data_IF_838978750217
#
_entry.id   IF_838978750217
#
_cell.length_a   1.000
_cell.length_b   1.000
_cell.length_c   1.000
_cell.angle_alpha   90.00
_cell.angle_beta   90.00
_cell.angle_gamma   90.00
#
_symmetry.space_group_name_H-M   'P 1'
#
loop_
_entity.id
_entity.type
_entity.pdbx_description
1 polymer ?
#
# COMPACT_ATOMS: atom_id res chain seq x y z
N UNK A 1 -63.22 37.30 25.99
CA UNK A 1 -62.19 35.65 25.29
C UNK A 1 -61.16 36.67 24.82
N UNK A 2 -60.25 36.65 25.16
CA UNK A 2 -58.77 37.62 25.12
C UNK A 2 -57.88 36.23 24.42
N UNK A 3 -57.75 36.27 23.04
CA UNK A 3 -56.21 35.66 22.53
C UNK A 3 -55.07 36.47 23.34
N UNK A 4 -54.04 35.69 23.65
CA UNK A 4 -52.52 35.83 24.08
C UNK A 4 -51.77 35.20 23.07
N UNK A 5 -51.32 35.57 22.31
CA UNK A 5 -50.40 35.03 21.03
C UNK A 5 -49.16 35.71 21.83
N UNK A 6 -48.24 34.26 22.16
CA UNK A 6 -47.18 33.93 22.60
C UNK A 6 -46.01 33.89 21.39
N UNK A 7 -45.35 35.03 21.28
CA UNK A 7 -44.41 35.53 20.66
C UNK A 7 -43.53 34.33 21.48
N UNK A 8 -42.79 33.64 20.71
CA UNK A 8 -41.71 32.55 21.13
C UNK A 8 -40.30 33.67 20.34
N UNK A 9 -39.68 34.65 20.68
CA UNK A 9 -38.40 34.92 20.79
C UNK A 9 -37.50 33.99 20.99
N UNK A 10 -37.04 33.51 19.22
CA UNK A 10 -35.54 31.82 19.49
C UNK A 10 -34.63 33.28 20.03
N UNK A 11 -34.09 33.92 20.47
CA UNK A 11 -32.79 33.92 20.88
C UNK A 11 -31.56 32.91 20.13
N UNK A 12 -31.42 32.80 18.96
CA UNK A 12 -30.29 31.92 18.79
C UNK A 12 -28.93 32.65 19.55
N UNK A 13 -28.74 31.67 20.67
CA UNK A 13 -27.07 32.30 21.96
C UNK A 13 -26.33 31.76 20.20
N UNK A 14 -25.49 32.33 19.98
CA UNK A 14 -24.27 32.08 19.42
C UNK A 14 -23.56 31.64 20.32
N UNK A 15 -23.71 30.62 20.89
CA UNK A 15 -22.47 30.15 21.62
C UNK A 15 -20.72 29.99 20.83
N UNK A 16 -20.14 30.87 21.33
CA UNK A 16 -19.02 30.84 20.58
C UNK A 16 -18.74 29.17 20.54
N UNK A 17 -17.60 29.37 19.81
CA UNK A 17 -17.03 27.89 18.85
C UNK A 17 -15.83 27.59 19.72
N UNK A 18 -17.11 26.68 20.90
CA UNK A 18 -16.20 25.57 22.08
C UNK A 18 -15.13 24.91 21.25
N UNK A 19 -13.96 25.27 21.16
CA UNK A 19 -13.06 24.23 20.43
C UNK A 19 -12.99 22.64 21.24
N UNK A 20 -13.54 22.04 20.26
CA UNK A 20 -13.88 20.84 20.32
C UNK A 20 -12.55 20.11 21.34
N UNK A 21 -12.71 19.34 22.52
CA UNK A 21 -11.81 18.57 22.95
C UNK A 21 -10.74 17.96 22.66
N UNK A 22 -9.73 17.99 22.59
CA UNK A 22 -8.80 16.34 22.19
C UNK A 22 -8.98 15.77 22.98
N UNK A 23 -8.73 14.35 22.56
CA UNK A 23 -9.74 13.20 22.96
C UNK A 23 -8.79 11.55 22.63
N UNK A 24 -8.33 10.56 23.24
CA UNK A 24 -7.74 9.50 23.22
C UNK A 24 -8.65 7.86 22.86
N UNK A 25 -8.39 7.73 22.12
CA UNK A 25 -8.63 6.28 21.46
C UNK A 25 -7.88 5.15 21.09
N UNK A 26 -7.86 4.09 21.80
CA UNK A 26 -6.55 3.17 21.58
C UNK A 26 -5.42 3.61 21.45
N UNK A 27 -5.25 4.34 22.82
CA UNK A 27 -3.99 5.08 23.22
C UNK A 27 -3.38 6.39 21.68
N UNK A 28 -4.31 6.78 21.21
CA UNK A 28 -4.02 7.54 20.02
C UNK A 28 -4.79 8.61 20.62
N UNK A 29 -3.67 10.14 20.46
CA UNK A 29 -4.81 11.40 21.01
C UNK A 29 -5.05 11.77 19.37
N UNK A 30 -6.71 12.53 19.21
CA UNK A 30 -6.94 13.31 18.47
C UNK A 30 -7.54 14.63 18.59
N UNK A 31 -6.97 15.66 17.67
CA UNK A 31 -7.72 16.79 18.12
C UNK A 31 -8.82 16.87 16.73
N UNK A 32 -10.13 17.68 16.87
CA UNK A 32 -11.12 17.89 16.04
C UNK A 32 -10.22 18.93 15.04
N UNK A 33 -10.86 19.21 13.87
CA UNK A 33 -10.28 19.82 12.82
C UNK A 33 -11.77 20.40 12.75
N UNK A 34 -12.86 19.88 12.90
CA UNK A 34 -14.15 20.39 12.65
C UNK A 34 -15.22 19.84 13.08
N UNK A 35 -16.20 19.37 12.97
CA UNK A 35 -17.51 18.68 13.36
C UNK A 35 -17.83 17.37 12.63
N UNK A 36 -16.37 17.06 12.03
CA UNK A 36 -16.66 15.43 10.81
C UNK A 36 -15.56 14.98 10.97
N UNK A 37 -14.06 15.44 11.00
CA UNK A 37 -12.86 15.21 11.17
C UNK A 37 -11.92 16.03 11.91
N UNK A 38 -10.63 15.12 12.74
CA UNK A 38 -10.22 14.92 13.50
C UNK A 38 -8.45 14.52 12.57
N UNK A 39 -7.57 15.20 13.04
CA UNK A 39 -6.36 14.90 13.11
C UNK A 39 -5.75 13.98 14.35
N UNK A 40 -4.54 13.14 13.74
CA UNK A 40 -3.79 12.74 15.42
C UNK A 40 -3.01 13.66 15.48
N UNK A 41 -2.71 13.68 17.05
CA UNK A 41 -1.91 14.37 17.77
C UNK A 41 -0.80 14.18 18.22
N UNK A 42 -1.11 12.12 18.16
CA UNK A 42 0.22 11.47 19.10
C UNK A 42 -0.42 10.39 19.96
N UNK A 43 0.20 9.63 20.37
CA UNK A 43 0.11 8.37 21.19
C UNK A 43 1.12 7.50 21.50
N UNK A 44 1.05 6.26 22.44
CA UNK A 44 1.50 5.55 22.21
C UNK A 44 1.36 3.91 21.55
N UNK A 45 2.49 3.52 21.04
CA UNK A 45 2.42 2.86 20.11
C UNK A 45 2.57 0.84 20.97
N UNK A 46 1.42 0.44 20.72
CA UNK A 46 0.99 -0.74 21.23
C UNK A 46 1.82 -2.05 20.35
N UNK A 47 3.29 -2.49 20.64
CA UNK A 47 4.45 -3.31 19.75
C UNK A 47 4.90 -2.65 18.78
N UNK A 48 4.89 -2.98 17.31
CA UNK A 48 6.12 -2.22 16.27
C UNK A 48 5.31 -1.86 14.99
N UNK A 49 4.40 -1.87 15.18
CA UNK A 49 3.28 -1.24 13.61
C UNK A 49 2.28 -0.15 14.56
N UNK A 50 2.27 0.71 13.61
CA UNK A 50 1.28 1.47 13.69
C UNK A 50 0.24 1.62 13.16
N UNK A 51 -1.21 1.67 13.51
CA UNK A 51 -1.96 1.77 12.19
C UNK A 51 -3.10 2.66 12.65
N UNK A 52 -3.59 3.72 11.97
CA UNK A 52 -4.26 4.28 11.97
C UNK A 52 -5.66 4.18 11.54
N UNK A 53 -6.62 4.52 12.20
CA UNK A 53 -8.27 3.85 11.60
C UNK A 53 -8.47 5.12 10.62
N UNK A 54 -9.79 4.68 9.98
CA UNK A 54 -10.69 5.59 9.11
C UNK A 54 -11.20 6.69 9.79
N UNK A 55 -12.15 5.93 10.74
CA UNK A 55 -12.91 6.35 11.46
C UNK A 55 -12.82 6.45 13.20
N UNK A 56 -13.13 7.34 14.10
CA UNK A 56 -12.77 7.51 15.79
C UNK A 56 -14.30 7.98 15.91
N UNK A 57 -14.52 6.89 17.24
CA UNK A 57 -15.54 7.86 17.98
C UNK A 57 -15.44 8.23 19.39
N UNK A 58 -15.87 9.38 19.64
CA UNK A 58 -15.71 10.40 20.48
C UNK A 58 -16.88 10.08 21.44
N UNK A 59 -16.57 9.51 22.49
CA UNK A 59 -17.44 8.89 23.67
C UNK A 59 -18.01 9.73 24.72
N UNK A 60 -17.41 10.97 25.28
CA UNK A 60 -17.75 12.28 25.45
C UNK A 60 -19.03 12.96 24.75
N UNK A 61 -18.11 13.22 23.62
CA UNK A 61 -19.49 13.84 22.80
C UNK A 61 -20.34 13.30 21.75
N UNK A 62 -20.23 12.26 21.68
CA UNK A 62 -21.13 11.35 21.01
C UNK A 62 -20.91 11.18 19.51
N UNK A 63 -19.59 11.66 18.70
CA UNK A 63 -19.13 12.04 17.26
C UNK A 63 -18.56 11.22 17.06
N UNK A 64 -18.67 10.89 15.78
CA UNK A 64 -17.95 9.59 15.07
C UNK A 64 -17.50 10.57 13.91
N UNK A 65 -16.02 10.99 14.00
CA UNK A 65 -15.08 11.45 12.87
C UNK A 65 -14.59 10.88 12.12
N UNK A 66 -14.06 11.36 11.14
CA UNK A 66 -13.05 10.51 10.12
C UNK A 66 -11.91 11.41 10.37
N UNK A 67 -10.26 10.56 10.28
CA UNK A 67 -9.10 10.92 10.41
C UNK A 67 -8.34 10.96 9.03
N UNK A 68 -8.84 12.28 8.97
CA UNK A 68 -8.00 12.95 8.01
C UNK A 68 -6.35 13.66 8.00
N UNK A 69 -5.81 13.91 9.15
CA UNK A 69 -4.40 14.37 8.99
C UNK A 69 -3.60 13.44 10.22
N UNK A 70 -1.71 13.73 9.76
CA UNK A 70 -1.33 12.90 11.41
C UNK A 70 -0.60 14.51 11.12
N UNK A 71 -1.18 14.81 12.61
CA UNK A 71 -0.16 16.38 13.03
C UNK A 71 0.76 16.71 13.09
N UNK A 72 1.25 17.85 13.32
CA UNK A 72 3.14 17.76 13.53
C UNK A 72 3.24 17.06 14.75
N UNK A 73 4.11 16.54 14.16
CA UNK A 73 4.80 16.18 15.77
C UNK A 73 4.53 14.50 16.22
N UNK A 74 3.23 14.39 15.48
CA UNK A 74 2.45 13.59 16.30
C UNK A 74 3.48 11.66 16.59
N UNK A 75 3.85 11.50 15.87
CA UNK A 75 4.86 10.56 16.01
C UNK A 75 6.73 10.47 16.03
N UNK A 76 6.90 11.95 16.50
CA UNK A 76 8.25 12.12 16.83
C UNK A 76 8.89 11.31 17.52
N UNK A 77 9.95 10.48 17.41
CA UNK A 77 10.99 10.25 18.37
C UNK A 77 10.96 10.69 19.48
N UNK A 78 11.40 12.09 19.72
CA UNK A 78 11.70 13.12 20.66
C UNK A 78 10.42 13.97 20.81
N UNK A 79 9.76 13.66 20.54
CA UNK A 79 8.32 14.16 20.67
C UNK A 79 7.33 13.89 21.98
N UNK A 80 6.58 14.23 22.43
CA UNK A 80 5.85 14.04 23.49
C UNK A 80 5.42 13.00 24.35
N UNK A 81 5.57 12.08 23.13
CA UNK A 81 4.89 10.68 23.62
C UNK A 81 6.13 9.67 23.57
N UNK A 82 7.26 9.91 22.50
CA UNK A 82 8.65 9.33 21.99
C UNK A 82 7.84 8.27 21.45
N UNK A 83 7.25 7.61 20.86
CA UNK A 83 6.72 6.07 20.56
C UNK A 83 7.27 6.09 19.56
N UNK A 84 7.71 4.56 19.44
CA UNK A 84 8.83 4.49 18.94
C UNK A 84 8.42 3.23 17.59
N UNK A 85 8.35 3.31 16.55
CA UNK A 85 7.85 2.21 15.04
C UNK A 85 8.49 1.74 14.67
N UNK A 86 8.76 0.84 14.70
CA UNK A 86 10.08 -0.08 14.40
C UNK A 86 9.41 -0.84 12.99
N UNK A 87 8.59 -1.18 12.69
CA UNK A 87 8.20 -2.08 11.83
C UNK A 87 7.26 -1.41 10.77
N UNK A 88 6.16 -1.16 11.13
CA UNK A 88 5.48 -0.44 9.89
C UNK A 88 4.31 0.99 10.16
N UNK A 89 3.59 1.85 9.56
CA UNK A 89 3.00 2.78 9.39
C UNK A 89 1.48 2.23 8.25
N UNK A 90 0.26 2.30 8.89
CA UNK A 90 -0.85 1.69 7.91
C UNK A 90 -1.67 3.33 8.32
N UNK A 91 -1.91 3.54 7.35
CA UNK A 91 -2.63 5.27 6.77
C UNK A 91 -4.23 4.89 6.72
N UNK A 92 -4.73 5.00 6.62
CA UNK A 92 -5.88 4.82 5.97
C UNK A 92 -6.60 5.87 5.00
N UNK A 93 -7.21 5.56 3.88
CA UNK A 93 -6.98 6.51 2.53
C UNK A 93 -7.46 7.85 3.01
N UNK A 94 -8.33 7.92 3.39
CA UNK A 94 -8.93 9.08 4.16
C UNK A 94 -7.92 10.48 4.70
N UNK A 95 -6.44 9.65 4.89
CA UNK A 95 -5.18 11.04 5.28
C UNK A 95 -5.25 11.77 4.48
N UNK A 96 -5.00 12.82 3.97
CA UNK A 96 -5.04 13.83 2.93
C UNK A 96 -3.73 14.63 3.44
N UNK A 97 -3.33 14.66 4.49
CA UNK A 97 -1.98 15.83 5.20
C UNK A 97 -1.13 14.79 5.99
N UNK A 98 0.06 14.66 5.98
CA UNK A 98 0.82 14.64 7.09
C UNK A 98 2.21 15.84 7.75
N UNK A 99 1.76 16.43 8.63
CA UNK A 99 2.14 17.64 8.83
C UNK A 99 3.83 17.53 9.40
N UNK A 100 4.27 18.89 9.53
CA UNK A 100 5.47 18.79 9.98
C UNK A 100 6.24 17.72 11.21
N UNK A 101 7.69 17.32 10.81
CA UNK A 101 8.05 16.42 11.50
C UNK A 101 6.97 15.15 12.09
N UNK A 102 5.90 14.74 11.68
CA UNK A 102 4.34 13.90 12.15
C UNK A 102 5.81 12.14 12.14
N UNK A 103 6.47 12.01 11.57
CA UNK A 103 7.37 10.78 11.84
C UNK A 103 9.01 10.72 11.66
N UNK A 104 9.31 11.86 12.06
CA UNK A 104 10.67 12.41 12.11
C UNK A 104 11.59 11.40 13.54
N UNK A 105 12.51 10.82 13.27
CA UNK A 105 13.20 10.19 13.97
C UNK A 105 13.26 8.88 14.19
N UNK A 106 12.11 8.30 13.05
CA UNK A 106 11.74 6.97 13.04
C UNK A 106 12.42 5.66 12.64
N UNK A 107 11.75 4.61 12.96
CA UNK A 107 12.94 3.17 12.37
C UNK A 107 12.19 2.29 11.75
N UNK A 108 10.58 2.59 11.40
CA UNK A 108 9.85 1.61 10.42
C UNK A 108 10.55 1.68 9.19
N UNK A 109 10.47 0.04 8.43
CA UNK A 109 10.72 0.18 7.10
C UNK A 109 10.05 0.22 6.01
N UNK A 110 8.25 0.45 6.32
CA UNK A 110 7.48 0.65 5.29
C UNK A 110 6.27 1.50 5.68
N UNK A 111 5.66 2.55 4.92
CA UNK A 111 4.41 3.43 5.15
C UNK A 111 3.61 3.48 3.59
N UNK A 112 2.48 3.07 3.70
CA UNK A 112 1.77 3.22 3.01
C UNK A 112 1.24 4.76 2.92
N UNK A 113 1.11 5.50 1.96
CA UNK A 113 0.70 6.30 1.24
C UNK A 113 -0.42 6.35 0.47
N UNK A 114 -1.30 7.13 1.32
CA UNK A 114 -2.97 6.89 0.30
C UNK A 114 -2.96 7.49 -0.53
N UNK A 115 -3.44 6.98 -1.70
CA UNK A 115 -4.25 8.73 -2.57
C UNK A 115 -5.46 9.36 -2.43
N UNK A 116 -5.10 10.33 -2.12
CA UNK A 116 -5.64 11.43 -1.21
C UNK A 116 -4.83 12.44 -0.71
N UNK A 117 -3.53 11.72 0.00
CA UNK A 117 -2.21 12.51 0.51
C UNK A 117 -1.94 13.47 -0.77
N UNK A 118 -2.50 15.29 -0.28
CA UNK A 118 -1.97 16.16 -0.86
C UNK A 118 -0.71 16.50 -0.56
N UNK A 119 -0.08 16.64 0.60
CA UNK A 119 0.74 17.43 1.39
C UNK A 119 1.41 16.49 2.46
N UNK A 120 2.96 16.76 2.40
CA UNK A 120 3.88 15.76 3.17
C UNK A 120 4.91 17.12 3.56
N UNK A 121 4.51 17.50 5.21
CA UNK A 121 5.40 18.16 6.12
C UNK A 121 7.05 18.37 5.64
N UNK A 122 7.60 19.67 6.60
CA UNK A 122 8.78 19.72 6.66
C UNK A 122 9.31 18.35 8.16
N UNK A 123 10.17 18.14 7.54
CA UNK A 123 11.15 16.84 8.28
C UNK A 123 10.23 16.17 8.43
N UNK A 124 8.98 15.82 7.60
CA UNK A 124 8.14 14.18 8.04
C UNK A 124 8.25 13.35 8.49
N UNK A 125 9.69 12.39 7.55
CA UNK A 125 9.95 11.64 7.26
C UNK A 125 11.94 12.02 7.53
N UNK A 126 12.19 12.89 8.41
CA UNK A 126 13.82 13.04 8.35
C UNK A 126 14.21 12.02 9.44
N UNK A 127 15.77 11.68 8.83
CA UNK A 127 16.12 10.53 9.66
C UNK A 127 15.54 9.23 10.27
N UNK A 128 14.74 8.67 9.13
CA UNK A 128 14.04 7.28 9.26
C UNK A 128 14.61 6.57 8.11
N UNK A 129 15.87 5.80 8.88
CA UNK A 129 17.22 5.14 8.50
C UNK A 129 16.63 3.65 7.59
N UNK A 130 15.62 3.20 8.02
CA UNK A 130 15.26 1.53 7.81
C UNK A 130 13.89 2.00 6.53
N UNK A 131 13.54 3.03 6.71
CA UNK A 131 12.98 3.71 5.22
C UNK A 131 13.52 3.39 3.83
N UNK A 132 13.73 2.47 3.52
CA UNK A 132 14.38 2.24 1.91
C UNK A 132 13.36 2.59 0.92
N UNK A 133 12.20 2.47 0.50
CA UNK A 133 11.63 2.86 -0.47
C UNK A 133 10.09 3.76 0.13
N UNK A 134 9.71 4.17 -0.90
CA UNK A 134 8.37 5.33 -0.50
C UNK A 134 7.37 5.48 -1.54
N UNK A 135 6.20 5.36 -1.98
CA UNK A 135 5.69 5.97 -2.88
C UNK A 135 5.13 7.14 -2.42
N UNK A 136 5.34 7.49 -3.53
CA UNK A 136 4.32 9.29 -3.78
C UNK A 136 3.28 8.80 -4.07
N UNK A 137 1.97 9.47 -3.80
CA UNK A 137 0.41 8.90 -4.50
C UNK A 137 0.56 10.06 -5.41
N UNK A 138 -0.03 9.89 -6.49
CA UNK A 138 -0.72 10.98 -7.77
C UNK A 138 -1.10 12.17 -7.37
N UNK A 139 -1.75 12.02 -6.37
CA UNK A 139 -2.55 13.59 -5.42
C UNK A 139 -1.57 14.25 -4.79
N UNK A 140 -0.38 13.77 -4.43
CA UNK A 140 0.65 14.49 -4.03
C UNK A 140 1.11 15.69 -4.27
N UNK A 141 0.99 17.00 -4.04
CA UNK A 141 1.25 18.06 -5.04
C UNK A 141 2.40 19.10 -4.19
N UNK A 142 2.88 18.62 -2.76
CA UNK A 142 3.91 19.42 -2.13
C UNK A 142 4.51 18.15 -1.14
N UNK A 143 5.77 18.77 -1.39
CA UNK A 143 7.22 17.90 -0.18
C UNK A 143 7.38 19.18 0.32
N UNK A 144 7.52 19.28 1.70
CA UNK A 144 8.20 20.04 2.56
C UNK A 144 9.94 20.07 2.20
N UNK A 145 10.40 21.18 2.95
CA UNK A 145 11.82 21.07 3.46
C UNK A 145 12.66 19.92 4.08
N UNK A 146 13.41 19.27 3.73
CA UNK A 146 13.89 18.32 4.38
C UNK A 146 13.35 16.64 4.92
N UNK A 147 11.93 17.24 4.12
CA UNK A 147 11.22 15.84 4.39
C UNK A 147 11.45 14.76 4.49
N UNK A 148 12.60 13.88 3.71
CA UNK A 148 12.98 12.73 3.91
C UNK A 148 14.97 13.05 4.29
N UNK A 149 15.07 14.14 4.33
CA UNK A 149 16.59 14.45 5.10
C UNK A 149 16.98 13.28 5.65
N UNK A 150 18.44 12.52 5.47
CA UNK A 150 18.90 11.56 6.06
C UNK A 150 18.29 10.34 6.35
N UNK A 151 17.34 10.08 5.77
CA UNK A 151 16.80 8.51 5.76
C UNK A 151 17.45 7.84 4.55
N UNK A 152 16.72 6.30 5.37
CA UNK A 152 17.53 5.34 4.42
C UNK A 152 17.32 4.99 3.10
N UNK A 153 16.30 5.79 1.90
CA UNK A 153 15.62 5.89 1.13
C UNK A 153 16.73 5.68 0.09
N UNK A 154 16.59 4.34 -0.86
CA UNK A 154 17.41 4.19 -1.91
C UNK A 154 16.59 4.21 -3.58
N UNK A 155 15.09 4.26 -2.87
CA UNK A 155 14.09 4.79 -4.28
C UNK A 155 13.14 5.26 -3.36
N UNK A 156 12.83 6.31 -4.29
CA UNK A 156 10.96 7.07 -3.93
C UNK A 156 10.35 7.02 -5.79
N UNK A 157 9.54 6.48 -5.77
CA UNK A 157 8.15 6.59 -6.85
C UNK A 157 7.04 7.70 -6.99
N UNK A 158 7.64 8.66 -7.83
CA UNK A 158 6.45 9.43 -8.02
C UNK A 158 5.15 8.68 -8.57
N UNK A 159 4.21 8.86 -8.54
CA UNK A 159 2.91 8.55 -9.48
C UNK A 159 2.63 9.67 -10.54
N UNK A 160 2.58 10.72 -9.68
CA UNK A 160 2.16 12.16 -10.10
C UNK A 160 2.37 12.36 -11.69
N UNK A 161 1.52 12.76 -12.42
CA UNK A 161 1.41 13.38 -14.15
C UNK A 161 2.26 14.64 -13.58
N UNK A 162 2.39 15.40 -13.08
CA UNK A 162 3.40 16.12 -12.69
C UNK A 162 4.12 16.66 -11.12
N UNK A 163 4.96 17.03 -11.29
CA UNK A 163 6.01 17.04 -10.25
C UNK A 163 5.35 17.74 -8.74
N UNK A 164 5.68 17.55 -7.67
CA UNK A 164 5.02 17.82 -6.63
C UNK A 164 6.53 19.60 -6.28
N UNK A 165 5.55 20.27 -5.74
CA UNK A 165 6.27 21.27 -4.86
C UNK A 165 7.25 20.63 -4.12
N UNK A 166 8.52 20.98 -4.24
CA UNK A 166 9.59 20.61 -3.47
C UNK A 166 10.24 21.40 -2.45
N UNK A 167 10.17 21.25 -1.57
CA UNK A 167 11.63 22.65 -0.20
C UNK A 167 12.68 22.45 -0.99
N UNK A 168 13.26 23.04 0.04
CA UNK A 168 15.00 23.21 -0.33
C UNK A 168 15.09 21.84 0.68
N UNK A 169 16.19 21.22 -0.05
CA UNK A 169 17.16 20.15 0.91
C UNK A 169 16.18 18.80 1.42
N UNK A 170 15.31 18.23 -0.18
CA UNK A 170 14.30 17.22 0.40
C UNK A 170 14.78 16.21 0.82
N UNK A 171 16.01 15.89 0.35
CA UNK A 171 16.59 14.49 0.06
C UNK A 171 18.08 14.48 0.68
N UNK A 172 18.84 15.41 1.37
CA UNK A 172 20.25 15.88 2.07
C UNK A 172 20.05 14.67 2.83
N UNK A 173 21.50 14.28 2.11
CA UNK A 173 22.34 12.71 3.38
C UNK A 173 21.52 11.94 3.26
N UNK A 174 20.44 11.67 2.23
CA UNK A 174 19.86 10.37 1.72
C UNK A 174 21.18 9.51 1.69
N UNK A 175 20.91 8.38 2.32
CA UNK A 175 22.37 7.34 2.70
C UNK A 175 21.76 6.53 1.43
N UNK A 176 21.09 5.70 1.08
CA UNK A 176 20.57 4.90 -0.49
C UNK A 176 21.72 3.61 0.09
N UNK A 177 20.53 3.16 0.98
CA UNK A 177 21.06 1.70 1.53
C UNK A 177 20.16 0.89 1.62
N UNK A 178 20.50 -0.62 0.95
CA UNK A 178 19.96 -1.64 1.44
C UNK A 178 19.78 -2.44 2.78
N UNK A 179 18.90 -2.91 2.89
CA UNK A 179 18.06 -3.56 4.29
C UNK A 179 19.52 -4.40 5.29
N UNK A 180 20.84 -4.87 4.62
CA UNK A 180 21.78 -4.67 5.24
C UNK A 180 22.54 -3.99 5.67
N UNK A 181 22.44 -2.15 5.44
CA UNK A 181 22.92 -1.15 5.40
C UNK A 181 24.09 -1.07 4.37
N UNK A 182 24.20 -1.56 3.25
CA UNK A 182 25.06 -1.80 2.36
C UNK A 182 24.57 -0.36 1.34
N UNK A 183 25.39 0.53 1.00
CA UNK A 183 25.11 1.37 -0.11
C UNK A 183 24.74 0.89 -1.76
N UNK A 184 23.95 1.58 -1.49
CA UNK A 184 23.09 1.18 -3.22
C UNK A 184 22.72 2.09 -4.00
N UNK A 185 23.03 3.67 -3.36
CA UNK A 185 22.51 4.50 -4.37
C UNK A 185 20.78 4.88 -3.94
N UNK A 186 20.83 6.60 -4.51
CA UNK A 186 19.07 6.71 -4.28
C UNK A 186 18.83 7.10 -5.80
N UNK A 187 17.70 6.69 -5.68
CA UNK A 187 16.68 7.19 -7.10
C UNK A 187 15.59 7.23 -7.40
N UNK A 188 15.20 8.65 -7.90
CA UNK A 188 13.61 8.98 -8.00
C UNK A 188 13.25 8.29 -9.29
N UNK A 189 12.29 7.00 -9.11
CA UNK A 189 11.38 6.72 -10.33
C UNK A 189 10.41 7.17 -10.67
N UNK A 190 10.10 7.36 -11.90
CA UNK A 190 8.83 8.33 -12.64
C UNK A 190 8.26 7.11 -13.27
N UNK A 191 6.76 7.50 -13.72
CA UNK A 191 6.50 7.03 -14.93
C UNK A 191 7.01 7.36 -16.49
N UNK A 192 7.48 6.40 -17.32
CA UNK A 192 8.59 6.95 -18.53
C UNK A 192 8.07 7.73 -19.21
N UNK A 193 6.59 7.85 -19.69
CA UNK A 193 6.14 9.76 -20.22
C UNK A 193 6.41 10.69 -19.58
N UNK A 194 6.94 10.59 -18.45
CA UNK A 194 6.58 12.04 -17.52
C UNK A 194 8.32 12.21 -16.79
N UNK A 195 8.96 11.31 -17.60
CA UNK A 195 10.67 11.63 -17.05
C UNK A 195 11.28 12.65 -17.65
N UNK A 196 10.93 13.11 -18.75
CA UNK A 196 11.30 14.67 -19.31
C UNK A 196 11.30 15.47 -18.13
N UNK A 197 9.54 15.62 -18.09
CA UNK A 197 9.15 17.26 -17.38
C UNK A 197 9.45 16.73 -16.00
N UNK A 198 9.89 15.75 -15.38
CA UNK A 198 10.98 16.00 -13.97
C UNK A 198 11.39 15.97 -14.21
N UNK A 199 12.55 15.77 -14.75
CA UNK A 199 13.79 16.10 -15.38
C UNK A 199 13.49 18.03 -15.25
N UNK A 200 13.26 18.35 -15.84
CA UNK A 200 13.41 19.74 -16.39
C UNK A 200 12.60 20.35 -15.29
N UNK A 201 11.47 19.84 -14.12
CA UNK A 201 11.05 20.90 -13.43
C UNK A 201 11.66 20.64 -11.64
N UNK A 202 12.46 19.32 -12.03
CA UNK A 202 13.13 19.06 -10.53
C UNK A 202 15.10 19.13 -11.04
N UNK A 203 15.53 19.72 -11.54
CA UNK A 203 16.41 19.55 -12.49
C UNK A 203 17.59 19.51 -11.49
N UNK A 204 17.58 19.69 -10.16
CA UNK A 204 19.15 19.65 -8.85
C UNK A 204 18.70 18.22 -8.62
N UNK A 205 17.42 17.32 -8.92
CA UNK A 205 17.79 16.05 -8.73
C UNK A 205 17.90 15.31 -10.15
N UNK A 206 17.72 15.79 -11.24
CA UNK A 206 17.67 14.89 -12.63
C UNK A 206 18.41 14.22 -12.66
N UNK A 207 19.75 14.02 -12.08
CA UNK A 207 20.60 12.92 -12.69
C UNK A 207 20.04 11.29 -11.46
N UNK A 208 19.26 11.65 -10.69
CA UNK A 208 18.77 10.50 -9.92
C UNK A 208 17.31 10.36 -10.49
N UNK A 209 17.36 10.53 -11.33
CA UNK A 209 15.79 10.16 -11.82
C UNK A 209 15.44 9.12 -12.81
N UNK A 210 14.83 8.33 -13.09
CA UNK A 210 15.04 7.10 -13.89
C UNK A 210 13.32 6.74 -14.39
N UNK A 211 13.03 5.92 -15.38
CA UNK A 211 11.74 5.54 -15.48
C UNK A 211 11.86 3.82 -15.07
N UNK A 212 13.27 3.29 -15.15
CA UNK A 212 13.60 2.08 -14.94
C UNK A 212 13.73 1.48 -13.99
N UNK A 213 13.39 0.33 -13.00
CA UNK A 213 13.45 -0.52 -12.03
C UNK A 213 14.52 -2.04 -12.06
N UNK A 214 15.37 -1.95 -11.68
CA UNK A 214 15.98 -3.21 -11.46
C UNK A 214 14.87 -4.23 -10.71
N UNK A 215 14.60 -5.17 -11.69
CA UNK A 215 13.56 -6.26 -11.04
C UNK A 215 14.32 -7.62 -10.96
N UNK A 216 15.42 -8.37 -9.84
CA UNK A 216 15.89 -9.32 -9.66
C UNK A 216 15.32 -10.45 -9.46
N UNK A 217 15.78 -11.45 -9.89
CA UNK A 217 15.83 -12.96 -9.39
C UNK A 217 16.29 -14.12 -8.40
N UNK A 218 17.42 -12.45 -8.15
CA UNK A 218 18.93 -13.51 -7.31
C UNK A 218 19.32 -12.62 -6.18
N UNK A 219 18.37 -11.96 -5.63
CA UNK A 219 18.15 -10.86 -4.67
C UNK A 219 19.93 -10.02 -4.52
N UNK A 220 20.30 -10.24 -5.33
CA UNK A 220 21.77 -9.45 -5.41
C UNK A 220 21.08 -7.73 -5.44
N UNK A 221 19.81 -7.54 -6.28
CA UNK A 221 20.27 -5.74 -6.78
C UNK A 221 19.16 -5.36 -5.69
N UNK A 222 19.78 -3.92 -5.41
CA UNK A 222 19.39 -3.08 -4.47
C UNK A 222 17.68 -3.21 -4.95
N UNK A 223 17.26 -3.84 -3.22
CA UNK A 223 15.96 -4.01 -3.10
C UNK A 223 15.23 -2.85 -3.29
N UNK A 224 14.03 -2.91 -4.63
CA UNK A 224 12.95 -2.52 -4.94
C UNK A 224 12.66 -3.56 -4.16
N UNK A 225 12.46 -3.64 -2.61
CA UNK A 225 11.48 -4.40 -1.92
C UNK A 225 11.53 -5.62 -1.87
N UNK A 226 13.08 -6.25 -1.26
CA UNK A 226 13.23 -7.62 -0.56
C UNK A 226 12.63 -8.97 -1.82
N UNK A 227 12.37 -8.37 -2.76
CA UNK A 227 12.76 -9.84 -3.59
C UNK A 227 14.01 -11.17 -3.14
N UNK A 228 13.87 -11.37 -1.90
CA UNK A 228 14.42 -13.23 -1.82
C UNK A 228 13.95 -14.28 -3.49
N UNK A 229 14.38 -14.21 -4.10
CA UNK A 229 14.25 -14.98 -4.48
C UNK A 229 15.21 -16.37 -4.30
N UNK A 230 14.64 -17.76 -3.97
CA UNK A 230 15.40 -18.71 -4.22
C UNK A 230 16.71 -18.75 -5.02
N UNK A 231 17.66 -18.42 -4.77
CA UNK A 231 18.94 -18.70 -5.78
C UNK A 231 19.15 -19.99 -6.88
N UNK A 232 18.15 -20.72 -6.75
CA UNK A 232 18.22 -22.10 -7.67
C UNK A 232 17.54 -21.89 -7.96
N UNK A 233 16.64 -21.53 -8.24
CA UNK A 233 15.22 -21.81 -9.15
C UNK A 233 14.47 -20.67 -10.04
N UNK A 234 15.01 -19.59 -9.69
CA UNK A 234 14.57 -18.60 -10.81
C UNK A 234 12.88 -17.75 -10.44
N UNK A 235 12.08 -19.02 -9.31
CA UNK A 235 11.10 -18.71 -8.75
C UNK A 235 11.10 -17.76 -7.53
N UNK A 236 9.79 -16.78 -7.40
CA UNK A 236 9.57 -15.96 -6.54
C UNK A 236 8.20 -15.79 -6.41
N UNK A 237 7.43 -15.23 -5.60
CA UNK A 237 6.29 -14.62 -4.88
C UNK A 237 6.95 -13.03 -5.08
N UNK A 238 5.80 -12.08 -5.64
CA UNK A 238 6.35 -10.85 -5.80
C UNK A 238 4.80 -9.80 -5.51
N UNK A 239 4.82 -8.62 -4.77
CA UNK A 239 3.80 -7.71 -4.82
C UNK A 239 4.33 -6.62 -5.01
N UNK A 240 3.61 -5.15 -5.36
CA UNK A 240 4.05 -3.88 -5.38
C UNK A 240 2.55 -3.65 -4.55
N UNK A 241 2.84 -2.18 -4.18
CA UNK A 241 1.88 -0.92 -3.92
C UNK A 241 1.61 -0.13 -5.03
N UNK A 242 2.19 -0.42 -6.33
CA UNK A 242 1.68 0.05 -7.62
C UNK A 242 1.82 -0.63 -8.66
N UNK A 243 1.26 -0.34 -9.88
CA UNK A 243 1.40 -1.17 -11.14
C UNK A 243 2.50 -1.28 -11.54
N UNK A 244 2.81 -2.22 -11.95
CA UNK A 244 4.54 -2.54 -12.72
C UNK A 244 4.40 -3.19 -14.19
N UNK A 245 4.66 -2.33 -15.29
CA UNK A 245 5.31 -2.84 -16.51
C UNK A 245 5.80 -3.61 -16.70
N UNK A 246 6.14 -4.49 -16.78
CA UNK A 246 7.13 -5.68 -17.38
C UNK A 246 7.42 -6.16 -18.95
N UNK A 247 6.92 -5.06 -19.90
CA UNK A 247 6.62 -5.22 -21.28
C UNK A 247 8.56 -5.27 -21.45
N UNK A 248 9.20 -4.83 -20.76
CA UNK A 248 10.71 -4.40 -21.14
C UNK A 248 11.63 -5.97 -20.52
N UNK A 249 10.71 -6.15 -19.85
CA UNK A 249 11.65 -7.33 -19.19
C UNK A 249 11.54 -9.32 -19.81
N UNK A 250 12.46 -9.28 -20.63
CA UNK A 250 12.21 -10.34 -22.14
C UNK A 250 12.77 -11.64 -21.18
N UNK A 251 11.90 -12.26 -21.51
CA UNK A 251 11.74 -14.25 -20.39
C UNK A 251 11.28 -14.04 -19.22
N UNK A 252 10.94 -12.80 -18.82
CA UNK A 252 9.86 -12.86 -17.24
C UNK A 252 8.57 -13.52 -17.53
N UNK A 253 8.67 -14.45 -16.86
CA UNK A 253 6.71 -14.81 -16.66
C UNK A 253 6.06 -14.49 -15.84
N UNK A 254 4.80 -14.11 -15.54
CA UNK A 254 4.02 -13.86 -13.82
C UNK A 254 2.98 -14.66 -14.06
N UNK A 255 2.51 -15.18 -12.82
CA UNK A 255 1.69 -16.08 -12.69
C UNK A 255 0.95 -15.45 -11.56
N UNK A 256 -0.33 -15.92 -11.84
CA UNK A 256 -1.41 -16.14 -10.50
C UNK A 256 -2.00 -17.17 -9.86
N UNK A 257 -2.26 -17.28 -9.12
CA UNK A 257 -2.86 -18.64 -8.68
C UNK A 257 -4.44 -18.91 -8.48
N UNK A 258 -4.74 -19.47 -9.06
CA UNK A 258 -6.27 -19.45 -9.67
C UNK A 258 -6.99 -20.83 -8.69
N UNK A 259 -6.65 -21.49 -8.10
CA UNK A 259 -6.87 -22.59 -7.30
C UNK A 259 -5.90 -23.31 -6.88
N UNK A 260 -6.70 -24.51 -6.11
CA UNK A 260 -5.39 -25.22 -5.61
C UNK A 260 -6.29 -26.60 -5.12
N UNK A 261 -6.22 -27.80 -6.13
CA UNK A 261 -6.70 -29.13 -5.77
C UNK A 261 -6.21 -30.54 -5.34
N UNK A 262 -5.92 -31.32 -4.85
CA UNK A 262 -5.34 -32.66 -4.51
C UNK A 262 -3.78 -32.21 -4.32
N UNK A 263 -3.50 -30.93 -3.46
CA UNK A 263 -2.37 -30.23 -3.41
C UNK A 263 -1.38 -30.07 -4.06
N UNK A 264 -2.05 -29.81 -4.89
CA UNK A 264 -1.43 -29.10 -6.21
C UNK A 264 -2.19 -27.65 -6.76
N UNK A 265 -1.11 -26.69 -7.15
CA UNK A 265 -1.61 -25.31 -6.94
C UNK A 265 -1.45 -24.96 -8.53
N UNK A 266 -2.43 -24.76 -8.87
CA UNK A 266 -2.85 -24.55 -10.71
C UNK A 266 -2.97 -22.46 -10.59
N UNK A 267 -1.43 -22.30 -11.14
CA UNK A 267 -0.92 -21.12 -11.75
C UNK A 267 -0.99 -21.09 -12.87
N UNK A 268 -1.82 -19.83 -13.92
CA UNK A 268 -2.02 -19.49 -14.90
C UNK A 268 -0.78 -18.37 -15.21
N UNK A 269 -0.67 -18.18 -16.57
CA UNK A 269 0.42 -17.09 -16.49
C UNK A 269 -0.49 -15.62 -17.11
N UNK A 270 -0.04 -14.32 -16.51
CA UNK A 270 -0.71 -13.33 -16.60
C UNK A 270 -0.99 -12.63 -17.63
N UNK A 271 -1.89 -12.50 -18.60
CA UNK A 271 -2.32 -11.82 -19.51
C UNK A 271 -1.79 -10.70 -19.62
N UNK A 272 -1.23 -10.16 -20.69
CA UNK A 272 -0.59 -8.85 -20.62
C UNK A 272 0.27 -8.62 -20.06
N UNK A 273 0.89 -7.32 -19.64
CA UNK A 273 2.68 -6.64 -19.56
C UNK A 273 2.46 -6.09 -18.04
N UNK A 274 1.04 -5.68 -17.53
CA UNK A 274 1.39 -4.72 -16.21
C UNK A 274 0.99 -5.55 -15.12
N UNK A 275 1.34 -5.65 -13.80
CA UNK A 275 1.44 -6.45 -12.97
C UNK A 275 0.45 -5.37 -12.03
N UNK A 276 -0.74 -5.65 -11.81
CA UNK A 276 -1.79 -4.73 -11.04
C UNK A 276 -0.86 -4.61 -9.06
N UNK A 277 -1.34 -3.40 -9.07
CA UNK A 277 -1.07 -2.90 -7.72
C UNK A 277 -1.62 -3.72 -6.64
N UNK A 278 -0.75 -3.84 -5.66
CA UNK A 278 -1.20 -4.56 -4.20
C UNK A 278 -1.68 -6.46 -4.58
N UNK A 279 -1.62 -6.38 -6.33
CA UNK A 279 -2.18 -8.21 -6.82
C UNK A 279 -0.09 -8.46 -6.31
N UNK A 280 -0.30 -9.80 -5.17
CA UNK A 280 0.61 -11.29 -5.39
C UNK A 280 1.00 -11.76 -6.74
N UNK A 281 1.68 -12.09 -6.98
CA UNK A 281 1.97 -13.01 -8.70
C UNK A 281 3.50 -14.02 -7.84
N UNK A 282 3.33 -14.98 -8.94
CA UNK A 282 4.31 -15.13 -8.92
C UNK A 282 5.67 -15.01 -10.23
N UNK A 283 6.56 -14.98 -9.84
CA UNK A 283 7.49 -14.62 -11.17
C UNK A 283 8.14 -15.37 -11.19
N UNK A 284 8.67 -15.70 -12.75
CA UNK A 284 9.31 -16.93 -12.89
C UNK A 284 10.16 -16.53 -13.97
N UNK A 285 12.01 -16.56 -13.56
CA UNK A 285 12.77 -16.16 -14.93
C UNK A 285 13.67 -16.62 -14.84
N UNK A 286 14.86 -16.53 -15.19
CA UNK A 286 16.30 -17.03 -15.47
C UNK A 286 17.00 -16.56 -14.36
N UNK A 287 17.29 -17.57 -13.60
CA UNK A 287 17.99 -17.57 -12.56
C UNK A 287 19.36 -16.82 -12.69
N UNK A 288 19.74 -15.80 -11.27
CA UNK A 288 20.79 -14.74 -11.64
C UNK A 288 20.81 -13.97 -12.31
N UNK A 289 19.49 -13.57 -13.03
CA UNK A 289 19.26 -12.57 -13.83
C UNK A 289 18.56 -10.93 -13.60
N UNK A 290 19.21 -9.85 -13.43
CA UNK A 290 17.90 -8.41 -13.17
C UNK A 290 17.26 -8.54 -14.79
N UNK A 291 15.76 -7.96 -14.22
CA UNK A 291 14.84 -7.97 -14.97
C UNK A 291 14.78 -5.87 -14.94
N UNK A 292 14.79 -5.48 -15.94
CA UNK A 292 14.06 -3.97 -16.01
C UNK A 292 12.72 -3.97 -16.62
N UNK A 293 12.13 -3.63 -15.75
CA UNK A 293 10.49 -2.56 -15.61
C UNK A 293 10.66 -1.27 -15.19
N UNK A 294 9.23 -0.90 -15.69
CA UNK A 294 8.78 0.82 -15.17
C UNK A 294 7.19 0.38 -14.53
N UNK A 295 7.28 1.62 -13.97
CA UNK A 295 6.23 1.72 -13.37
C UNK A 295 4.96 2.12 -14.10
N UNK A 296 3.90 1.33 -14.31
CA UNK A 296 2.79 1.37 -15.68
C UNK A 296 2.20 3.01 -15.55
N UNK A 297 2.03 3.10 -16.58
CA UNK A 297 1.18 4.59 -17.12
C UNK A 297 0.13 4.22 -16.69
N UNK A 298 -0.99 3.59 -16.46
CA UNK A 298 -1.97 3.61 -16.11
C UNK A 298 -2.09 2.55 -14.81
N UNK A 299 -2.58 3.46 -13.80
CA UNK A 299 -2.75 3.07 -12.56
C UNK A 299 -3.90 1.88 -11.87
N UNK A 300 -4.74 2.21 -13.30
CA UNK A 300 -6.27 1.78 -13.22
C UNK A 300 -6.72 0.33 -13.90
N UNK A 301 -5.79 0.40 -14.67
CA UNK A 301 -6.31 -1.21 -15.62
C UNK A 301 -5.94 -2.34 -14.78
N UNK A 302 -6.77 -2.83 -13.64
CA UNK A 302 -7.12 -3.86 -12.71
C UNK A 302 -7.25 -4.79 -13.45
N UNK A 303 -6.70 -5.55 -13.62
CA UNK A 303 -6.85 -7.15 -13.99
C UNK A 303 -7.59 -7.83 -13.04
N UNK A 304 -9.00 -7.80 -12.72
CA UNK A 304 -9.77 -8.52 -11.89
C UNK A 304 -9.32 -10.11 -12.10
N UNK A 305 -8.89 -10.54 -11.61
CA UNK A 305 -8.67 -12.19 -11.68
C UNK A 305 -8.89 -12.56 -10.29
N UNK A 306 -9.47 -13.89 -10.31
CA UNK A 306 -10.02 -14.50 -8.60
C UNK A 306 -8.07 -15.49 -8.66
N UNK A 307 -7.67 -14.60 -7.37
CA UNK A 307 -6.21 -15.08 -7.27
C UNK A 307 -6.34 -15.46 -5.63
N UNK A 308 -5.59 -16.38 -5.64
CA UNK A 308 -5.63 -17.08 -3.93
C UNK A 308 -4.18 -16.26 -3.21
N UNK A 309 -3.44 -15.84 -3.83
CA UNK A 309 -2.08 -15.16 -3.47
C UNK A 309 -2.39 -14.12 -2.93
N UNK A 310 -2.05 -13.83 -1.48
CA UNK A 310 -2.30 -13.05 -0.93
C UNK A 310 -1.12 -12.00 -1.02
N UNK A 311 -1.47 -10.11 -1.46
CA UNK A 311 -0.25 -9.55 -1.28
C UNK A 311 0.26 -8.77 -0.52
N UNK A 312 1.84 -9.05 -0.33
CA UNK A 312 2.43 -8.35 1.00
C UNK A 312 2.95 -6.92 0.42
N UNK A 313 2.71 -5.84 0.90
CA UNK A 313 3.13 -4.68 0.66
C UNK A 313 4.29 -4.21 2.06
N UNK A 314 3.91 -4.67 3.10
CA UNK A 314 4.55 -4.03 4.39
C UNK A 314 4.87 -5.25 4.90
N UNK A 315 6.00 -5.27 6.18
CA UNK A 315 6.55 -6.97 6.31
C UNK A 315 4.51 -6.79 7.68
N UNK A 316 4.60 -8.01 7.44
CA UNK A 316 3.74 -8.46 8.10
C UNK A 316 3.66 -9.68 8.36
N UNK A 317 3.25 -10.04 9.92
CA UNK A 317 3.17 -11.03 10.84
C UNK A 317 2.38 -12.22 10.24
N UNK A 318 2.84 -13.28 10.40
CA UNK A 318 1.65 -13.86 9.80
C UNK A 318 1.56 -15.52 10.53
N UNK A 319 0.49 -16.57 10.77
CA UNK A 319 0.82 -17.43 11.44
C UNK A 319 -0.02 -18.27 10.59
N UNK A 320 0.21 -19.80 10.78
CA UNK A 320 -0.06 -21.07 9.80
C UNK A 320 -0.76 -21.38 9.55
N UNK A 321 -1.84 -21.08 10.39
CA UNK A 321 -3.58 -20.97 10.42
C UNK A 321 -4.29 -20.14 11.34
N UNK A 322 -5.02 -19.57 10.41
CA UNK A 322 -5.87 -18.75 10.94
C UNK A 322 -7.31 -18.42 10.19
N UNK A 323 -8.25 -18.72 11.23
CA UNK A 323 -9.33 -19.60 11.31
C UNK A 323 -9.51 -21.06 10.25
N UNK A 324 -10.36 -20.88 9.64
CA UNK A 324 -10.38 -22.21 8.44
C UNK A 324 -9.02 -21.92 7.53
N UNK A 325 -8.29 -21.28 7.58
CA UNK A 325 -7.69 -20.65 6.51
C UNK A 325 -5.96 -21.71 6.83
N UNK A 326 -5.11 -22.21 5.96
CA UNK A 326 -4.26 -22.84 6.16
C UNK A 326 -2.96 -21.27 5.44
N UNK A 327 -2.16 -20.98 5.53
CA UNK A 327 -1.34 -19.98 5.35
C UNK A 327 0.11 -20.96 4.52
N UNK A 328 0.56 -20.76 3.09
CA UNK A 328 1.60 -21.21 2.54
C UNK A 328 2.84 -20.38 1.97
N UNK A 329 4.11 -20.67 2.04
CA UNK A 329 4.77 -20.04 1.59
C UNK A 329 5.50 -20.62 0.15
N UNK A 330 6.09 -19.66 -1.00
CA UNK A 330 7.06 -20.33 -1.65
C UNK A 330 8.41 -20.72 -1.04
N UNK A 331 8.58 -21.89 -1.09
CA UNK A 331 10.09 -22.04 -1.16
C UNK A 331 10.76 -23.32 -1.87
N UNK A 332 11.66 -22.89 -2.67
CA UNK A 332 11.85 -23.04 -3.84
C UNK A 332 10.76 -23.01 -5.17
N UNK A 333 10.09 -24.19 -5.48
CA UNK A 333 9.55 -24.49 -6.52
C UNK A 333 7.83 -24.92 -5.78
N UNK A 334 8.64 -25.10 -4.42
CA UNK A 334 6.90 -25.93 -4.04
C UNK A 334 6.59 -24.86 -2.83
N UNK A 335 5.31 -24.59 -2.10
CA UNK A 335 4.31 -23.93 -1.18
C UNK A 335 4.54 -24.73 0.10
N UNK A 336 5.11 -24.39 1.02
CA UNK A 336 4.92 -24.85 2.29
C UNK A 336 4.40 -24.03 3.56
N UNK A 337 3.19 -25.09 4.23
CA UNK A 337 2.65 -24.51 5.47
C UNK A 337 3.67 -23.10 6.26
N UNK A 338 3.24 -22.26 6.54
CA UNK A 338 3.92 -21.68 7.34
C UNK A 338 4.67 -21.52 8.45
N UNK A 339 5.94 -21.73 9.12
CA UNK A 339 6.09 -22.22 10.21
C UNK A 339 6.79 -20.59 11.05
N UNK A 340 5.93 -20.51 12.15
CA UNK A 340 5.90 -19.60 13.07
C UNK A 340 7.33 -19.71 14.39
N UNK A 341 7.72 -21.41 14.32
CA UNK A 341 8.27 -22.05 15.37
C UNK A 341 9.71 -20.67 16.11
N UNK A 342 10.28 -20.59 15.10
CA UNK A 342 11.30 -19.33 15.45
C UNK A 342 10.53 -18.16 15.40
N UNK A 343 10.61 -16.73 16.89
CA UNK A 343 10.64 -15.74 16.40
C UNK A 343 11.05 -14.99 15.40
N UNK A 344 11.93 -15.32 14.78
CA UNK A 344 13.06 -14.11 13.60
C UNK A 344 12.21 -14.76 12.38
N UNK A 345 11.42 -15.88 12.21
CA UNK A 345 10.82 -16.36 11.00
C UNK A 345 9.26 -16.15 11.00
N UNK A 346 8.46 -15.36 12.31
CA UNK A 346 7.03 -15.37 12.20
C UNK A 346 6.73 -14.07 11.63
N UNK A 347 7.45 -13.60 10.26
CA UNK A 347 7.04 -12.54 9.31
C UNK A 347 7.03 -13.21 8.14
N UNK A 348 6.21 -12.43 7.12
CA UNK A 348 6.43 -12.49 5.70
C UNK A 348 7.18 -11.22 5.77
N UNK A 349 8.06 -10.85 4.30
CA UNK A 349 8.53 -9.99 3.75
C UNK A 349 7.78 -8.74 2.97
N UNK A 350 7.93 -7.82 3.08
CA UNK A 350 7.02 -7.08 2.28
C UNK A 350 7.91 -6.92 0.99
N UNK A 351 6.45 -6.43 -0.40
CA UNK A 351 6.61 -7.29 -1.78
C UNK A 351 6.85 -8.54 -1.84
N UNK A 352 6.12 -9.20 -0.97
CA UNK A 352 6.24 -10.87 -1.02
C UNK A 352 4.79 -11.10 -1.42
N UNK A 353 4.39 -11.97 -1.63
CA UNK A 353 2.96 -12.95 -1.46
C UNK A 353 2.67 -14.38 -0.73
N UNK A 354 2.08 -14.36 -0.41
CA UNK A 354 1.42 -16.04 0.41
C UNK A 354 0.38 -16.50 0.30
N UNK A 355 0.25 -17.65 0.03
CA UNK A 355 -1.07 -18.58 -0.31
C UNK A 355 -1.77 -18.73 0.56
N UNK A 356 -3.23 -18.42 0.82
CA UNK A 356 -4.09 -18.63 1.81
C UNK A 356 -5.31 -19.38 1.37
N UNK A 357 -5.31 -20.57 1.69
CA UNK A 357 -6.00 -22.25 1.04
C UNK A 357 -7.09 -22.33 2.42
N UNK A 358 -8.46 -22.37 2.21
CA UNK A 358 -9.02 -23.10 3.11
C UNK A 358 -8.80 -24.46 3.44
N UNK A 359 -8.83 -24.75 4.55
CA UNK A 359 -8.07 -26.14 5.13
C UNK A 359 -8.58 -27.20 4.88
N UNK A 360 -9.97 -27.10 4.23
CA UNK A 360 -11.08 -28.10 4.09
C UNK A 360 -10.56 -28.65 2.61
N UNK A 361 -9.86 -27.94 1.62
CA UNK A 361 -9.32 -28.37 0.48
C UNK A 361 -7.58 -28.91 0.19
N UNK A 362 -7.03 -28.68 1.30
CA UNK A 362 -5.55 -29.53 1.49
C UNK A 362 -5.62 -30.00 2.91
N UNK A 363 -5.12 -31.23 2.49
CA UNK A 363 -4.18 -32.36 3.32
C UNK A 363 -3.13 -32.20 3.86
N UNK A 364 -2.26 -31.73 3.05
CA UNK A 364 -0.54 -31.79 3.39
C UNK A 364 -0.47 -30.01 3.49
N UNK A 365 0.81 -30.34 4.28
CA UNK A 365 2.04 -29.21 4.93
C UNK A 365 2.94 -28.65 3.37
N UNK A 366 2.63 -29.29 2.41
CA UNK A 366 3.56 -29.02 1.08
C UNK A 366 2.87 -28.83 -0.09
N UNK A 367 2.39 -27.77 -0.60
CA UNK A 367 1.68 -27.78 -2.06
C UNK A 367 2.72 -27.81 -3.12
N UNK A 368 2.29 -28.67 -4.27
CA UNK A 368 3.22 -28.47 -5.71
C UNK A 368 2.56 -27.41 -6.73
N UNK A 369 3.75 -26.91 -6.96
CA UNK A 369 3.46 -25.61 -7.72
C UNK A 369 3.36 -26.16 -9.36
N UNK A 370 2.56 -26.04 -10.14
CA UNK A 370 2.28 -25.90 -11.04
C UNK A 370 1.73 -24.88 -12.30
N UNK A 371 2.94 -24.61 -13.39
CA UNK A 371 3.04 -23.16 -13.95
C UNK A 371 2.26 -23.37 -15.74
N UNK A 372 1.24 -22.96 -15.42
CA UNK A 372 0.44 -23.23 -17.23
C UNK A 372 1.22 -21.84 -17.53
N UNK A 373 1.63 -22.38 -19.02
CA UNK A 373 1.98 -21.48 -19.93
C UNK A 373 0.87 -20.98 -20.58
N UNK A 374 -0.07 -22.12 -21.17
CA UNK A 374 -0.81 -22.04 -22.06
C UNK A 374 -1.70 -20.53 -21.41
N UNK A 375 -1.84 -19.58 -22.08
CA UNK A 375 -3.06 -18.36 -22.20
C UNK A 375 -3.79 -18.48 -22.67
N UNK A 376 -4.32 -19.83 -22.72
CA UNK A 376 -6.16 -20.08 -23.58
C UNK A 376 -7.46 -19.67 -23.13
N UNK A 377 -6.99 -19.36 -22.23
CA UNK A 377 -8.40 -18.20 -20.98
C UNK A 377 -8.50 -16.71 -22.11
N UNK A 378 -9.70 -16.57 -22.97
CA UNK A 378 -10.29 -15.53 -23.10
C UNK A 378 -10.67 -15.39 -21.74
N UNK A 379 -10.12 -14.08 -21.11
CA UNK A 379 -11.11 -13.56 -19.66
C UNK A 379 -12.45 -13.68 -19.67
N UNK A 380 -13.44 -15.02 -19.74
CA UNK A 380 -14.44 -14.88 -19.44
C UNK A 380 -14.35 -14.27 -17.76
N UNK A 381 -15.02 -13.18 -17.65
CA UNK A 381 -15.34 -13.11 -16.72
C UNK A 381 -16.58 -13.68 -15.87
N UNK A 382 -16.22 -14.67 -15.22
CA UNK A 382 -17.22 -15.24 -14.59
C UNK A 382 -17.67 -14.90 -13.49
N UNK A 383 -18.79 -14.26 -13.77
CA UNK A 383 -19.56 -13.43 -12.71
C UNK A 383 -20.53 -14.88 -11.69
N UNK A 384 -19.73 -15.15 -10.77
CA UNK A 384 -20.19 -15.82 -10.20
C UNK A 384 -22.17 -16.28 -10.08
N UNK A 385 -22.66 -17.04 -10.65
CA UNK A 385 -24.01 -17.23 -10.95
C UNK A 385 -24.77 -17.72 -9.44
N UNK A 386 -23.90 -17.24 -8.17
CA UNK A 386 -24.93 -17.45 -7.40
C UNK A 386 -25.27 -15.80 -6.87
N UNK A 387 -26.27 -15.61 -6.69
CA UNK A 387 -27.04 -14.16 -6.79
C UNK A 387 -26.60 -14.33 -4.79
N UNK A 388 -25.44 -13.35 -4.99
CA UNK A 388 -24.68 -12.28 -3.91
C UNK A 388 -25.62 -10.86 -3.67
N UNK A 389 -26.16 -10.63 -2.65
CA UNK A 389 -26.89 -9.62 -2.21
C UNK A 389 -26.44 -8.21 -2.54
N UNK A 390 -25.24 -8.27 -3.74
CA UNK A 390 -24.51 -7.15 -4.02
C UNK A 390 -25.24 -6.05 -4.97
N UNK A 391 -25.31 -4.88 -5.08
CA UNK A 391 -25.54 -3.68 -5.67
C UNK A 391 -24.73 -3.33 -6.60
N UNK A 392 -25.44 -2.98 -7.95
CA UNK A 392 -24.74 -2.43 -9.33
C UNK A 392 -25.04 -1.24 -9.42
N UNK A 393 -24.03 -0.87 -9.72
CA UNK A 393 -24.30 0.96 -9.95
C UNK A 393 -23.24 1.37 -11.64
N UNK A 394 -24.03 2.12 -12.38
CA UNK A 394 -23.51 2.73 -13.37
C UNK A 394 -22.59 3.51 -13.15
N UNK A 395 -21.54 3.86 -13.97
CA UNK A 395 -20.36 4.68 -14.30
C UNK A 395 -20.61 6.17 -13.66
N UNK A 396 -22.19 6.71 -13.17
CA UNK A 396 -22.41 7.99 -12.80
C UNK A 396 -22.85 7.42 -11.28
N UNK A 397 -22.73 6.52 -10.35
CA UNK A 397 -22.94 6.01 -9.33
C UNK A 397 -24.29 5.49 -9.19
N UNK A 398 -24.93 5.34 -10.28
CA UNK A 398 -26.68 5.05 -10.07
C UNK A 398 -26.92 3.68 -9.81
N UNK A 399 -28.13 3.58 -8.88
CA UNK A 399 -28.14 1.76 -8.94
C UNK A 399 -29.25 1.39 -9.92
N UNK A 400 -28.68 -0.26 -10.30
CA UNK A 400 -29.14 -0.56 -11.55
C UNK A 400 -29.36 -1.67 -10.87
N UNK A 401 -30.77 -1.98 -10.85
CA UNK A 401 -31.86 -3.38 -10.15
C UNK A 401 -31.48 -4.54 -11.30
N UNK A 402 -31.51 -4.03 -12.57
CA UNK A 402 -31.29 -5.02 -13.43
C UNK A 402 -29.76 -4.76 -14.30
N UNK A 403 -28.93 -5.22 -14.30
CA UNK A 403 -27.87 -4.69 -15.60
C UNK A 403 -28.13 -5.47 -16.95
N UNK A 404 -27.87 -4.52 -17.76
CA UNK A 404 -28.17 -5.47 -18.83
C UNK A 404 -26.50 -5.07 -19.70
N UNK A 405 -26.34 -4.94 -20.83
CA UNK A 405 -24.75 -5.34 -21.42
C UNK A 405 -24.17 -4.07 -20.87
N UNK A 406 -23.23 -4.18 -20.91
CA UNK A 406 -22.24 -3.00 -19.97
C UNK A 406 -21.28 -2.83 -18.54
N UNK A 407 -21.15 -1.46 -18.80
CA UNK A 407 -19.62 -1.43 -17.35
C UNK A 407 -20.42 -0.65 -16.03
N UNK A 408 -20.55 -1.66 -15.47
CA UNK A 408 -21.20 -1.27 -14.08
C UNK A 408 -19.65 -1.50 -12.90
N UNK A 409 -19.91 -0.91 -11.80
CA UNK A 409 -19.32 -1.23 -10.55
C UNK A 409 -20.65 -2.31 -9.85
N UNK A 410 -19.71 -2.86 -8.84
CA UNK A 410 -20.26 -4.60 -8.50
C UNK A 410 -19.39 -4.49 -6.58
N UNK A 411 -19.91 -4.43 -5.99
CA UNK A 411 -19.12 -4.14 -4.22
C UNK A 411 -17.42 -3.72 -4.49
N UNK A 412 -18.11 -2.24 -5.32
CA UNK A 412 -16.81 -1.38 -5.39
C UNK A 412 -15.97 -1.64 -6.25
N UNK A 413 -16.12 -2.80 -7.24
CA UNK A 413 -15.55 -3.03 -8.52
C UNK A 413 -15.85 -3.07 -9.83
N UNK A 414 -15.25 -2.42 -11.04
CA UNK A 414 -16.12 -2.17 -12.19
C UNK A 414 -15.87 -3.66 -12.55
N UNK A 415 -17.47 -4.19 -13.56
CA UNK A 415 -17.74 -5.44 -13.89
C UNK A 415 -18.33 -4.91 -15.17
N UNK A 416 -18.08 -5.62 -16.21
CA UNK A 416 -18.42 -6.14 -17.52
C UNK A 416 -19.32 -6.57 -18.02
N UNK A 417 -20.63 -6.48 -17.87
CA UNK A 417 -21.65 -7.26 -18.56
C UNK A 417 -21.97 -7.26 -19.64
N UNK A 418 -21.60 -9.00 -20.22
CA UNK A 418 -21.56 -9.14 -21.89
C UNK A 418 -23.14 -9.33 -22.61
#
# INVERSE_FOLDING_TARGET
>A
MKNRLFLLLASAILLPNAALADFVVNNIRYAPLNDKEVKVTGGTVSGSRLVIPETVYDEDEDIEYIVTEIGEDAFALFGADGARITSGVVLPKTIKRIDDRAFNYQSFSSINLPEGLTYIGKNAFEVNRNLHSIVIPSTCTEIGTEAFSRSGLSYIYMLGDSPCRMGSDVFMDVSGTDENQKKVGFYIVVKPSKLDAYKNALNDYADMMTDELPLSTTGEVPVYAGLNVSPTTGITTFCSSMAIDIKKAEGLKVYYVKGVADNVIDAEQMPGSVIPACMGVILNGEKDKTYMVSIAEDQEDILSVDNMLVGVIARTSLVPTDGDKKNYVLNDTQFTLFDNSDQWRSYIRQNSAYLSVDASVVNSDILILKLNDDVTGVISQCIPQSVGTGTYYNLNGTIVANPEKGIYIYNGHKVVIK
#
